data_IF_927085497608
#
_entry.id   IF_927085497608
#
_cell.length_a   1.000
_cell.length_b   1.000
_cell.length_c   1.000
_cell.angle_alpha   90.00
_cell.angle_beta   90.00
_cell.angle_gamma   90.00
#
_symmetry.space_group_name_H-M   'P 1'
#
loop_
_entity.id
_entity.type
_entity.pdbx_description
1 polymer ?
#
# COMPACT_ATOMS: atom_id res chain seq x y z
N UNK A 1 -8.10 15.74 -8.01
CA UNK A 1 -6.75 15.68 -8.43
C UNK A 1 -6.02 14.22 -8.33
N UNK A 2 -6.05 13.27 -9.73
CA UNK A 2 -6.52 12.18 -9.60
C UNK A 2 -4.68 12.01 -9.47
N UNK A 3 -4.01 11.77 -8.25
CA UNK A 3 -2.45 11.02 -8.12
C UNK A 3 -2.26 9.37 -8.28
N UNK A 4 -2.15 9.09 -9.70
CA UNK A 4 -1.68 8.04 -10.47
C UNK A 4 0.26 7.95 -10.11
N UNK A 5 -0.03 8.31 -9.00
CA UNK A 5 1.46 7.74 -9.06
C UNK A 5 1.80 6.52 -9.13
N UNK A 6 2.06 6.41 -10.52
CA UNK A 6 2.87 5.31 -11.11
C UNK A 6 4.89 5.65 -10.83
N UNK A 7 5.16 5.18 -9.61
CA UNK A 7 6.84 5.64 -9.32
C UNK A 7 7.58 5.45 -10.61
N UNK A 8 8.08 6.20 -11.38
CA UNK A 8 9.32 5.36 -12.04
C UNK A 8 10.04 4.63 -11.49
N UNK A 9 10.80 3.51 -12.26
CA UNK A 9 11.35 2.75 -11.47
C UNK A 9 12.64 2.68 -12.74
N UNK A 10 13.88 3.63 -11.89
CA UNK A 10 14.57 3.18 -12.83
C UNK A 10 16.17 2.41 -12.46
N UNK A 11 16.58 1.74 -13.34
CA UNK A 11 17.45 0.83 -12.60
C UNK A 11 19.12 0.84 -12.79
N UNK A 12 20.12 0.34 -12.19
CA UNK A 12 21.10 1.44 -12.11
C UNK A 12 22.23 1.74 -13.55
N UNK A 13 21.29 1.33 -14.83
CA UNK A 13 22.00 1.55 -15.86
C UNK A 13 21.41 2.40 -16.39
N UNK A 14 20.32 3.35 -15.58
CA UNK A 14 19.36 4.60 -15.69
C UNK A 14 18.72 4.13 -17.26
N UNK A 15 18.07 3.18 -17.16
CA UNK A 15 17.06 2.61 -18.04
C UNK A 15 15.75 2.05 -17.11
N UNK A 16 14.64 2.59 -17.36
CA UNK A 16 13.02 2.38 -17.00
C UNK A 16 13.11 1.55 -17.10
N UNK A 17 12.24 0.82 -16.32
CA UNK A 17 12.29 -0.60 -15.96
C UNK A 17 10.80 -0.75 -15.46
N UNK A 18 9.97 -2.14 -15.99
CA UNK A 18 8.34 -1.92 -15.11
C UNK A 18 8.27 -2.11 -13.32
N UNK A 19 7.67 -2.12 -13.19
CA UNK A 19 7.05 -2.29 -11.47
C UNK A 19 6.23 -3.89 -11.36
N UNK A 20 6.91 -4.47 -10.63
CA UNK A 20 6.42 -5.71 -10.29
C UNK A 20 4.78 -5.65 -10.21
N UNK A 21 4.00 -4.87 -9.69
CA UNK A 21 2.52 -4.68 -10.09
C UNK A 21 2.27 -4.63 -11.34
N UNK A 22 3.03 -4.30 -12.26
CA UNK A 22 2.38 -4.13 -14.00
C UNK A 22 3.10 -5.49 -14.45
N UNK A 23 4.06 -6.28 -14.44
CA UNK A 23 4.52 -7.95 -14.34
C UNK A 23 3.21 -8.55 -13.96
N UNK A 24 2.77 -8.42 -12.64
CA UNK A 24 1.55 -9.53 -11.98
C UNK A 24 0.45 -8.94 -12.95
N UNK A 25 0.07 -7.99 -13.47
CA UNK A 25 -1.37 -7.73 -14.03
C UNK A 25 -1.27 -8.74 -15.31
N UNK A 26 -0.15 -9.14 -15.77
CA UNK A 26 -0.50 -10.41 -16.75
C UNK A 26 -1.04 -11.43 -16.05
N UNK A 27 -0.31 -11.89 -14.98
CA UNK A 27 -1.37 -13.20 -14.28
C UNK A 27 -2.87 -13.05 -14.29
N UNK A 28 -3.57 -13.70 -14.64
CA UNK A 28 -5.19 -14.12 -14.93
C UNK A 28 -5.12 -14.29 -13.49
N UNK A 29 -6.15 -14.05 -12.89
CA UNK A 29 -6.79 -13.65 -11.60
C UNK A 29 -8.61 -13.95 -11.62
N UNK A 30 -8.82 -15.26 -11.49
CA UNK A 30 -10.29 -15.42 -12.11
C UNK A 30 -11.17 -15.11 -10.41
N UNK A 31 -10.25 -15.09 -9.50
CA UNK A 31 -10.98 -14.38 -7.93
C UNK A 31 -11.72 -13.00 -8.13
N UNK A 32 -10.84 -12.24 -8.61
CA UNK A 32 -11.15 -10.62 -9.05
C UNK A 32 -12.51 -10.81 -9.73
N UNK A 33 -12.39 -11.73 -10.72
CA UNK A 33 -13.96 -11.61 -11.52
C UNK A 33 -14.70 -12.29 -11.07
N UNK A 34 -15.04 -12.90 -10.31
CA UNK A 34 -16.48 -13.42 -9.35
C UNK A 34 -16.33 -12.80 -8.53
N UNK A 35 -15.58 -11.47 -7.67
CA UNK A 35 -15.66 -10.82 -6.71
C UNK A 35 -16.45 -9.50 -7.22
N UNK A 36 -16.11 -9.27 -8.58
CA UNK A 36 -16.55 -8.06 -9.48
C UNK A 36 -18.38 -8.48 -9.50
N UNK A 37 -18.30 -9.67 -10.23
CA UNK A 37 -19.59 -9.63 -10.37
C UNK A 37 -20.63 -9.74 -9.36
N UNK A 38 -19.76 -10.80 -7.81
CA UNK A 38 -20.69 -10.45 -6.74
C UNK A 38 -21.02 -8.47 -6.19
N UNK A 39 -19.91 -7.44 -6.87
CA UNK A 39 -20.53 -6.48 -6.35
C UNK A 39 -21.44 -5.98 -7.29
N UNK A 40 -20.99 -6.61 -8.73
CA UNK A 40 -22.22 -6.21 -9.36
C UNK A 40 -23.77 -6.29 -9.11
N UNK A 41 -24.00 -7.99 -8.74
CA UNK A 41 -25.46 -8.49 -7.92
C UNK A 41 -25.97 -7.72 -6.94
N UNK A 42 -25.16 -6.84 -5.96
CA UNK A 42 -25.63 -6.43 -5.01
C UNK A 42 -25.72 -4.71 -5.52
N UNK A 43 -25.82 -4.50 -6.99
CA UNK A 43 -25.82 -3.03 -7.28
C UNK A 43 -24.37 -2.17 -7.30
N UNK A 44 -23.30 -2.25 -6.47
CA UNK A 44 -21.89 -1.54 -5.97
C UNK A 44 -21.27 -1.36 -7.28
N UNK A 45 -20.48 -0.10 -7.04
CA UNK A 45 -19.82 0.42 -8.01
C UNK A 45 -18.46 0.03 -7.49
N UNK A 46 -18.18 -1.08 -8.67
CA UNK A 46 -16.80 -1.51 -8.85
C UNK A 46 -15.39 -0.58 -8.70
N UNK A 47 -15.45 0.23 -9.39
CA UNK A 47 -14.61 1.10 -9.57
C UNK A 47 -14.05 2.25 -8.31
N UNK A 48 -15.25 2.26 -7.61
CA UNK A 48 -15.80 3.19 -6.49
C UNK A 48 -15.06 2.62 -5.39
N UNK A 49 -15.71 0.92 -5.18
CA UNK A 49 -14.76 0.18 -4.06
C UNK A 49 -13.75 -0.08 -3.79
N UNK A 50 -12.70 -0.17 -5.57
CA UNK A 50 -11.16 -0.20 -5.62
C UNK A 50 -10.88 0.86 -5.25
N UNK A 51 -11.24 2.56 -5.69
CA UNK A 51 -10.91 3.52 -5.47
C UNK A 51 -10.36 3.71 -3.47
N UNK A 52 -11.81 3.69 -3.15
CA UNK A 52 -11.69 3.38 -1.69
C UNK A 52 -10.55 2.33 -0.87
N UNK A 53 -11.00 1.68 -1.33
CA UNK A 53 -9.96 0.56 -0.84
C UNK A 53 -8.44 1.32 -0.90
N UNK A 54 -8.08 1.52 -2.34
CA UNK A 54 -6.25 1.98 -2.28
C UNK A 54 -6.76 3.21 -1.56
N UNK A 55 -7.09 4.26 -1.30
CA UNK A 55 -7.11 5.13 -0.67
C UNK A 55 -6.96 5.11 0.75
N UNK A 56 -7.62 4.16 0.93
CA UNK A 56 -7.70 3.80 2.73
C UNK A 56 -6.21 2.44 3.00
N UNK A 57 -5.71 1.70 2.01
CA UNK A 57 -4.46 1.55 2.08
C UNK A 57 -3.37 2.91 1.79
N UNK A 58 -3.42 3.50 0.97
CA UNK A 58 -2.09 4.94 0.90
C UNK A 58 -2.62 4.90 2.47
N UNK A 59 -3.18 5.54 2.82
CA UNK A 59 -3.57 6.43 4.06
C UNK A 59 -3.11 5.44 5.29
N UNK A 60 -3.31 4.55 5.23
CA UNK A 60 -2.81 3.33 6.29
C UNK A 60 -1.48 3.24 6.35
N UNK A 61 -0.63 3.36 5.16
CA UNK A 61 0.95 2.80 4.62
C UNK A 61 1.46 4.48 5.01
N UNK A 62 1.13 5.67 4.99
CA UNK A 62 1.20 6.96 5.11
C UNK A 62 1.45 6.78 6.60
N UNK A 63 0.20 6.37 7.63
CA UNK A 63 -0.03 6.57 9.08
C UNK A 63 1.22 5.65 9.36
N UNK A 64 1.33 4.13 9.03
CA UNK A 64 2.09 3.44 10.18
C UNK A 64 3.34 3.96 9.93
N UNK A 65 4.00 4.25 8.55
CA UNK A 65 5.43 4.81 8.15
C UNK A 65 5.61 5.81 9.00
N UNK A 66 4.92 6.83 9.44
CA UNK A 66 5.14 8.26 10.26
C UNK A 66 5.45 7.52 11.58
N UNK A 67 4.59 6.11 12.18
CA UNK A 67 5.02 6.13 13.40
C UNK A 67 6.13 5.55 13.56
N UNK A 68 6.18 4.71 12.78
CA UNK A 68 7.64 3.73 13.02
C UNK A 68 8.78 4.43 12.63
N UNK A 69 8.47 5.24 12.00
CA UNK A 69 10.23 6.51 11.60
C UNK A 69 10.57 7.27 12.40
N UNK A 70 9.32 7.53 13.42
CA UNK A 70 8.62 8.86 14.42
C UNK A 70 9.03 10.40 13.14
N UNK A 71 8.12 10.40 11.85
CA UNK A 71 8.17 11.19 11.07
C UNK A 71 7.01 12.19 11.38
N UNK A 72 7.20 13.50 11.36
CA UNK A 72 6.00 13.98 11.13
C UNK A 72 5.20 13.74 9.71
N UNK A 73 3.98 13.33 10.52
CA UNK A 73 3.03 13.20 9.26
C UNK A 73 1.90 14.15 9.20
N UNK A 74 2.14 14.69 8.15
CA UNK A 74 0.80 15.40 6.82
C UNK A 74 -0.20 14.68 6.69
N UNK A 75 -1.50 15.18 7.82
CA UNK A 75 -2.60 14.62 7.47
C UNK A 75 -3.36 15.13 5.96
N UNK A 76 -3.11 14.34 4.98
CA UNK A 76 -4.05 14.71 4.08
C UNK A 76 -5.14 13.76 3.97
N UNK A 77 -6.13 13.67 4.30
CA UNK A 77 -7.15 13.26 4.69
C UNK A 77 -7.67 12.51 2.63
N UNK A 78 -7.65 11.25 2.65
CA UNK A 78 -8.12 10.84 1.61
C UNK A 78 -9.24 10.65 1.41
N UNK A 79 -10.02 10.85 0.28
CA UNK A 79 -11.43 11.09 0.11
C UNK A 79 -12.17 9.20 0.75
N UNK A 80 -13.05 9.04 1.38
CA UNK A 80 -13.78 7.80 1.46
C UNK A 80 -13.15 6.88 3.10
N UNK A 81 -11.73 7.87 3.45
CA UNK A 81 -11.22 7.19 4.57
C UNK A 81 -12.07 8.28 5.79
N UNK A 82 -12.06 7.22 6.73
CA UNK A 82 -12.58 7.79 8.26
C UNK A 82 -11.62 7.38 8.94
N UNK A 83 -11.67 8.53 10.44
CA UNK A 83 -10.87 8.46 11.10
C UNK A 83 -10.97 7.15 12.21
N UNK A 84 -12.55 7.13 12.37
CA UNK A 84 -12.91 5.83 13.29
C UNK A 84 -11.90 4.67 12.55
N UNK A 85 -12.21 4.40 11.19
CA UNK A 85 -11.35 3.39 10.61
C UNK A 85 -9.63 3.52 10.82
N UNK A 86 -8.73 4.52 10.88
CA UNK A 86 -7.94 4.64 11.21
C UNK A 86 -7.47 4.26 12.52
N UNK A 87 -8.20 4.63 13.76
CA UNK A 87 -7.94 4.56 14.82
C UNK A 87 -8.37 3.09 15.16
N UNK A 88 -9.38 2.56 14.30
CA UNK A 88 -9.28 0.86 14.71
C UNK A 88 -7.52 0.15 14.43
N UNK A 89 -7.31 0.50 12.98
CA UNK A 89 -6.01 0.17 11.94
C UNK A 89 -5.06 0.36 12.94
N UNK A 90 -5.00 1.60 13.72
CA UNK A 90 -3.91 2.05 14.92
C UNK A 90 -3.97 0.98 16.22
N UNK A 91 -5.13 0.88 16.74
CA UNK A 91 -5.34 -0.26 17.48
C UNK A 91 -4.67 -1.23 17.36
N UNK A 92 -5.38 -2.04 16.42
CA UNK A 92 -4.78 -3.80 15.92
C UNK A 92 -3.73 -3.33 15.99
N UNK A 93 -2.13 -2.61 14.97
CA UNK A 93 -1.31 -2.38 14.67
C UNK A 93 -0.66 -2.40 16.16
N UNK A 94 -0.65 -1.53 17.13
CA UNK A 94 -0.35 -1.55 18.76
C UNK A 94 -0.58 -2.73 19.23
N UNK A 95 -1.63 -3.35 19.07
CA UNK A 95 -1.72 -4.33 20.22
C UNK A 95 -0.89 -5.79 19.53
N UNK A 96 -0.67 -5.55 17.65
CA UNK A 96 0.34 -6.66 17.65
C UNK A 96 1.58 -6.51 17.90
N UNK A 97 1.95 -5.31 17.87
CA UNK A 97 3.49 -4.83 18.03
C UNK A 97 3.75 -5.05 19.67
N UNK A 98 2.96 -4.81 20.79
CA UNK A 98 3.01 -5.21 22.04
C UNK A 98 3.11 -6.20 22.28
N UNK A 99 3.56 -7.38 21.55
CA UNK A 99 3.53 -8.80 21.47
C UNK A 99 5.06 -9.18 20.73
N UNK A 100 5.55 -8.29 20.13
CA UNK A 100 6.59 -8.29 18.62
C UNK A 100 7.96 -7.16 19.22
N UNK A 101 9.11 -7.35 18.98
CA UNK A 101 9.85 -6.77 19.14
C UNK A 101 10.34 -6.60 17.56
N UNK A 102 9.91 -5.42 17.31
CA UNK A 102 9.72 -4.60 15.63
C UNK A 102 11.22 -3.40 15.58
N UNK A 103 12.44 -3.42 15.21
CA UNK A 103 13.34 -2.73 14.50
C UNK A 103 13.07 -2.81 13.07
N UNK A 104 12.70 -1.11 12.77
CA UNK A 104 12.43 -0.93 11.31
C UNK A 104 13.86 -0.03 11.10
N UNK A 105 14.17 -0.96 9.60
CA UNK A 105 15.11 0.01 8.89
C UNK A 105 14.41 1.11 7.51
N UNK A 106 14.09 0.84 7.27
CA UNK A 106 13.49 1.93 6.01
C UNK A 106 12.21 1.46 6.07
N UNK A 107 11.00 2.33 4.92
CA UNK A 107 9.99 1.82 4.74
C UNK A 107 9.71 3.38 3.71
N UNK A 108 8.37 2.51 2.66
CA UNK A 108 8.31 3.34 1.94
C UNK A 108 9.36 3.94 0.74
N UNK A 109 10.27 2.45 0.42
CA UNK A 109 11.53 2.85 -0.42
C UNK A 109 11.05 2.31 -1.47
N UNK A 110 11.33 2.88 -2.99
CA UNK A 110 11.56 2.22 -4.06
C UNK A 110 13.18 1.24 -3.79
N UNK A 111 12.63 0.61 -4.63
CA UNK A 111 13.81 -1.03 -4.85
C UNK A 111 13.50 -0.88 -6.56
N UNK A 112 15.02 -1.30 -6.89
CA UNK A 112 15.13 -1.73 -8.42
C UNK A 112 15.74 -3.03 -8.59
N UNK A 113 16.15 -3.78 -9.45
CA UNK A 113 16.99 -4.52 -10.41
C UNK A 113 17.26 -4.36 -12.08
N UNK A 114 17.66 -5.02 -12.83
CA UNK A 114 17.96 -5.10 -13.68
C UNK A 114 16.61 -4.75 -14.91
N UNK A 115 15.85 -5.57 -14.22
CA UNK A 115 14.67 -6.23 -15.05
C UNK A 115 13.71 -4.95 -14.70
N UNK A 116 13.35 -5.16 -13.22
CA UNK A 116 11.80 -4.75 -12.76
C UNK A 116 12.27 -4.08 -11.41
N UNK A 117 11.33 -2.77 -10.84
CA UNK A 117 11.39 -2.25 -10.06
C UNK A 117 10.11 -2.60 -9.18
N UNK A 118 9.99 -2.01 -7.57
CA UNK A 118 8.37 -2.02 -6.40
C UNK A 118 9.07 -0.96 -5.71
N UNK A 119 8.18 -0.70 -5.26
CA UNK A 119 8.58 -0.04 -3.47
C UNK A 119 7.98 -0.97 -2.19
N UNK A 120 9.62 -1.07 -1.34
CA UNK A 120 8.83 -1.84 -0.40
C UNK A 120 8.55 -0.97 0.77
N UNK A 121 7.47 -1.52 1.09
CA UNK A 121 6.44 -1.35 2.37
C UNK A 121 6.96 -0.87 3.56
N UNK A 122 7.89 -2.04 4.01
CA UNK A 122 8.80 -1.95 5.55
C UNK A 122 9.92 -3.19 5.38
N UNK A 123 11.10 -2.48 5.69
CA UNK A 123 12.24 -3.72 5.83
C UNK A 123 12.25 -3.30 7.42
N UNK A 124 12.00 -4.35 7.97
CA UNK A 124 12.73 -4.64 9.44
C UNK A 124 13.31 -6.05 9.89
N UNK A 125 13.89 -5.81 10.93
CA UNK A 125 14.32 -7.01 11.77
C UNK A 125 12.72 -7.68 12.86
N UNK A 126 12.41 -8.62 13.12
CA UNK A 126 11.33 -8.88 14.13
C UNK A 126 11.42 -10.33 14.78
N UNK A 127 11.62 -9.81 16.18
CA UNK A 127 11.48 -10.90 17.16
C UNK A 127 13.40 -11.59 16.92
N UNK A 128 14.27 -10.65 16.27
CA UNK A 128 15.40 -10.72 16.92
C UNK A 128 16.57 -11.75 15.42
#
# INVERSE_FOLDING_TARGET
MKYSNHAQYINKNNIEVPSVTTILKLLNKPSLCKWANYLGFKRENVDKVLEDSANKGTEVHFMLNAVLFRKQYLYIKQEGVSDDYLYIVLGNFFEWLSGHKLKPFFGETPVTCDKFGGTVDLYCELDG
#
